data_IF_266891637541
#
_entry.id   IF_266891637541
#
_cell.length_a   1.000
_cell.length_b   1.000
_cell.length_c   1.000
_cell.angle_alpha   90.00
_cell.angle_beta   90.00
_cell.angle_gamma   90.00
#
_symmetry.space_group_name_H-M   'P 1'
#
loop_
_entity.id
_entity.type
_entity.pdbx_description
1 polymer ?
#
# COMPACT_ATOMS: atom_id res chain seq x y z
N UNK A 1 9.69 -13.49 24.21
CA UNK A 1 8.50 -13.15 23.33
C UNK A 1 6.80 -13.80 23.22
N UNK A 2 6.15 -13.12 24.78
CA UNK A 2 4.64 -13.60 24.72
C UNK A 2 3.88 -12.60 24.51
N UNK A 3 3.39 -12.48 23.18
CA UNK A 3 2.41 -11.47 22.43
C UNK A 3 1.37 -12.16 23.31
N UNK A 4 0.05 -11.40 23.85
CA UNK A 4 -0.82 -12.04 23.73
C UNK A 4 -1.55 -12.95 22.89
N UNK A 5 -1.73 -14.00 22.71
CA UNK A 5 -2.31 -14.92 21.75
C UNK A 5 -3.02 -14.49 21.37
N UNK A 6 -3.89 -13.88 21.75
CA UNK A 6 -5.43 -12.89 20.92
C UNK A 6 -4.78 -11.91 19.65
N UNK A 7 -3.54 -11.05 20.16
CA UNK A 7 -3.46 -9.83 19.43
C UNK A 7 -3.06 -10.47 17.94
N UNK A 8 -1.69 -11.45 18.54
CA UNK A 8 -1.46 -12.03 17.34
C UNK A 8 -2.49 -12.44 16.03
N UNK A 9 -3.17 -13.39 16.85
CA UNK A 9 -4.95 -13.50 16.05
C UNK A 9 -5.51 -13.15 15.37
N UNK A 10 -6.21 -11.22 15.61
CA UNK A 10 -6.42 -10.77 15.44
C UNK A 10 -5.63 -10.24 13.99
N UNK A 11 -4.70 -9.76 14.15
CA UNK A 11 -3.59 -8.88 13.64
C UNK A 11 -3.22 -10.28 12.57
N UNK A 12 -3.06 -11.44 12.57
CA UNK A 12 -2.87 -12.20 11.36
C UNK A 12 -4.36 -12.33 10.36
N UNK A 13 -5.52 -12.54 11.24
CA UNK A 13 -6.55 -12.20 10.30
C UNK A 13 -6.84 -10.81 9.54
N UNK A 14 -6.50 -9.89 9.87
CA UNK A 14 -6.26 -8.31 9.28
C UNK A 14 -5.46 -8.63 7.83
N UNK A 15 -3.83 -9.11 8.22
CA UNK A 15 -3.18 -8.99 7.47
C UNK A 15 -3.59 -10.32 6.07
N UNK A 16 -4.47 -10.93 6.46
CA UNK A 16 -4.97 -12.09 5.49
C UNK A 16 -6.04 -11.57 4.58
N UNK A 17 -6.95 -10.65 5.61
CA UNK A 17 -7.78 -9.86 4.65
C UNK A 17 -7.28 -8.95 3.52
N UNK A 18 -6.40 -8.25 4.25
CA UNK A 18 -5.54 -7.26 2.70
C UNK A 18 -5.06 -7.77 2.05
N UNK A 19 -4.57 -8.89 2.24
CA UNK A 19 -3.96 -9.66 1.52
C UNK A 19 -4.43 -10.40 0.29
N UNK A 20 -5.84 -10.92 0.73
CA UNK A 20 -6.74 -11.51 -0.15
C UNK A 20 -7.44 -10.51 -0.63
N UNK A 21 -7.96 -9.30 -0.29
CA UNK A 21 -8.37 -7.90 -1.11
C UNK A 21 -7.38 -7.27 -2.38
N UNK A 22 -5.96 -7.26 -1.75
CA UNK A 22 -5.18 -7.23 -2.76
C UNK A 22 -5.20 -8.42 -3.81
N UNK A 23 -4.75 -9.57 -3.61
CA UNK A 23 -4.72 -10.49 -4.82
C UNK A 23 -6.38 -10.59 -5.60
N UNK A 24 -7.34 -10.00 -5.10
CA UNK A 24 -8.90 -9.95 -5.50
C UNK A 24 -8.74 -9.40 -6.89
N UNK A 25 -8.28 -8.41 -6.56
CA UNK A 25 -8.22 -7.41 -7.84
C UNK A 25 -7.61 -8.07 -9.01
N UNK A 26 -7.25 -9.20 -9.30
CA UNK A 26 -7.25 -10.05 -10.21
C UNK A 26 -8.14 -11.08 -11.07
N UNK A 27 -9.40 -11.36 -10.00
CA UNK A 27 -10.62 -12.31 -10.57
C UNK A 27 -11.21 -11.46 -11.23
N UNK A 28 -11.44 -10.25 -12.15
CA UNK A 28 -12.30 -9.90 -12.61
C UNK A 28 -13.77 -9.37 -12.10
N UNK A 29 -14.65 -8.94 -12.37
CA UNK A 29 -15.87 -8.80 -12.11
C UNK A 29 -16.97 -9.53 -11.92
N UNK A 30 -17.95 -9.19 -10.78
CA UNK A 30 -18.81 -10.31 -10.45
C UNK A 30 -20.14 -8.92 -10.91
N UNK A 31 -21.42 -10.28 -12.15
CA UNK A 31 -22.71 -9.84 -12.12
C UNK A 31 -23.62 -9.61 -11.00
N UNK A 32 -24.20 -8.04 -10.59
CA UNK A 32 -25.32 -8.35 -9.71
C UNK A 32 -25.98 -7.37 -10.42
N UNK A 33 -27.27 -7.85 -10.63
CA UNK A 33 -28.32 -6.91 -11.12
C UNK A 33 -28.48 -5.71 -12.37
N UNK A 34 -27.81 -6.74 -12.89
CA UNK A 34 -27.23 -5.80 -13.82
C UNK A 34 -26.03 -4.77 -14.34
N UNK A 35 -25.24 -4.80 -13.13
CA UNK A 35 -24.23 -4.44 -12.55
C UNK A 35 -22.55 -4.93 -12.46
N UNK A 36 -21.72 -4.65 -13.61
CA UNK A 36 -20.74 -5.44 -13.43
C UNK A 36 -19.95 -4.50 -11.93
N UNK A 37 -19.79 -5.12 -10.41
CA UNK A 37 -19.23 -4.87 -9.63
C UNK A 37 -17.24 -5.79 -10.08
N UNK A 38 -16.56 -5.14 -9.34
CA UNK A 38 -14.81 -6.15 -9.26
C UNK A 38 -15.10 -6.64 -8.13
N UNK A 39 -15.03 -7.80 -8.04
CA UNK A 39 -14.62 -8.64 -7.18
C UNK A 39 -13.72 -8.07 -5.91
N UNK A 40 -13.06 -7.35 -6.25
CA UNK A 40 -12.38 -6.75 -5.22
C UNK A 40 -13.39 -5.57 -4.09
N UNK A 41 -13.87 -5.01 -4.74
CA UNK A 41 -14.94 -3.88 -3.87
C UNK A 41 -15.32 -4.92 -2.56
N UNK A 42 -15.82 -6.29 -3.03
CA UNK A 42 -16.55 -7.19 -2.30
C UNK A 42 -15.50 -7.37 -1.04
N UNK A 43 -14.37 -7.67 -1.16
CA UNK A 43 -13.29 -8.16 -0.45
C UNK A 43 -12.75 -6.70 0.17
N UNK A 44 -12.62 -5.71 -0.24
CA UNK A 44 -12.30 -4.42 0.67
C UNK A 44 -13.84 -4.00 1.61
N UNK A 45 -14.66 -4.58 1.57
CA UNK A 45 -16.11 -4.02 2.37
C UNK A 45 -15.69 -4.83 3.87
N UNK A 46 -15.72 -6.22 2.97
CA UNK A 46 -15.19 -7.45 3.76
C UNK A 46 -14.15 -6.88 5.10
N UNK A 47 -12.99 -6.48 4.65
CA UNK A 47 -11.41 -5.86 5.33
C UNK A 47 -12.70 -4.65 5.72
N UNK A 48 -13.13 -3.79 5.89
CA UNK A 48 -13.40 -2.77 6.29
C UNK A 48 -14.35 -3.22 7.72
N UNK A 49 -15.11 -4.03 7.06
CA UNK A 49 -16.33 -4.54 8.37
C UNK A 49 -14.94 -5.37 9.40
N UNK A 50 -14.18 -6.51 8.72
CA UNK A 50 -13.53 -6.63 9.87
C UNK A 50 -12.38 -6.02 10.67
N UNK A 51 -11.98 -5.08 9.95
CA UNK A 51 -10.57 -4.19 11.06
C UNK A 51 -12.07 -2.97 11.37
N UNK A 52 -12.99 -2.92 11.35
CA UNK A 52 -13.69 -1.90 12.02
C UNK A 52 -14.37 -2.98 13.56
N UNK A 53 -14.85 -4.46 13.20
CA UNK A 53 -14.92 -5.41 14.24
C UNK A 53 -14.05 -5.41 15.47
N UNK A 54 -12.51 -5.23 14.64
CA UNK A 54 -11.41 -5.60 15.38
C UNK A 54 -10.21 -4.36 16.58
N UNK A 55 -11.59 -3.02 16.11
CA UNK A 55 -11.11 -2.18 16.59
C UNK A 55 -9.74 -1.25 16.47
N UNK A 56 -9.67 -2.23 15.05
CA UNK A 56 -8.22 -1.41 14.14
C UNK A 56 -8.35 -0.30 13.12
N UNK A 57 -10.23 0.12 13.10
CA UNK A 57 -10.72 1.43 12.23
C UNK A 57 -11.53 1.97 12.90
N UNK A 58 -11.64 2.87 13.14
CA UNK A 58 -12.80 3.31 13.97
C UNK A 58 -13.78 4.18 12.94
N UNK A 59 -14.55 4.78 13.00
CA UNK A 59 -16.04 5.28 11.99
C UNK A 59 -15.21 6.59 11.13
N UNK A 60 -14.27 6.95 12.18
CA UNK A 60 -13.67 8.22 11.65
C UNK A 60 -12.41 7.70 10.67
N UNK A 61 -11.94 7.15 10.86
CA UNK A 61 -10.95 6.29 9.93
C UNK A 61 -11.60 5.52 8.61
N UNK A 62 -12.64 5.04 8.69
CA UNK A 62 -13.79 4.60 7.55
C UNK A 62 -14.41 5.29 6.91
N UNK A 63 -14.11 6.76 7.53
CA UNK A 63 -15.26 7.77 6.54
C UNK A 63 -13.65 8.40 5.70
N UNK A 64 -12.31 8.64 6.12
CA UNK A 64 -11.39 9.08 5.52
C UNK A 64 -10.91 7.64 4.35
N UNK A 65 -11.13 6.79 4.39
CA UNK A 65 -10.81 5.45 3.67
C UNK A 65 -11.83 5.55 2.81
N UNK A 66 -13.50 5.88 2.51
CA UNK A 66 -13.61 6.15 1.98
C UNK A 66 -13.87 7.29 0.98
N UNK A 67 -13.58 8.15 1.61
CA UNK A 67 -13.47 9.76 1.23
C UNK A 67 -12.23 9.23 0.00
N UNK A 68 -11.44 8.79 0.12
CA UNK A 68 -10.18 8.46 -0.61
C UNK A 68 -10.21 6.94 -1.46
N UNK A 69 -11.14 6.50 -1.22
CA UNK A 69 -11.52 5.78 -2.55
C UNK A 69 -12.44 6.48 -3.51
N UNK A 70 -13.69 6.88 -3.38
CA UNK A 70 -14.63 8.21 -3.77
C UNK A 70 -13.18 8.62 -4.81
N UNK A 71 -12.20 9.49 -4.26
CA UNK A 71 -11.21 10.38 -4.70
C UNK A 71 -10.43 9.72 -6.01
N UNK A 72 -10.06 8.46 -5.71
CA UNK A 72 -8.91 7.61 -6.18
C UNK A 72 -10.11 7.00 -7.43
N UNK A 73 -11.24 6.73 -7.35
CA UNK A 73 -12.16 6.02 -8.26
C UNK A 73 -12.12 7.40 -9.58
N UNK A 74 -12.51 8.37 -8.88
CA UNK A 74 -12.93 9.94 -9.83
C UNK A 74 -11.33 10.29 -10.62
N UNK A 75 -10.57 9.76 -10.53
CA UNK A 75 -9.27 9.82 -11.12
C UNK A 75 -9.31 9.60 -12.60
N UNK A 76 -10.02 7.89 -12.87
CA UNK A 76 -10.16 7.34 -13.60
C UNK A 76 -11.71 7.89 -14.27
N UNK A 77 -12.31 8.27 -14.15
CA UNK A 77 -13.94 8.72 -14.24
C UNK A 77 -13.84 9.44 -15.69
N UNK A 78 -14.65 9.21 -16.76
CA UNK A 78 -15.13 10.02 -17.82
C UNK A 78 -15.50 11.15 -17.52
N UNK A 79 -14.77 12.20 -16.83
CA UNK A 79 -14.96 13.26 -16.42
C UNK A 79 -14.14 14.48 -17.12
N UNK A 80 -14.32 15.93 -16.59
CA UNK A 80 -13.75 17.07 -17.27
C UNK A 80 -12.06 16.61 -16.58
N UNK A 81 -11.05 16.99 -17.56
CA UNK A 81 -9.81 17.09 -16.57
C UNK A 81 -9.95 17.89 -15.41
N UNK A 82 -9.98 18.95 -15.50
CA UNK A 82 -9.71 19.36 -14.27
C UNK A 82 -10.45 18.83 -13.07
N UNK A 83 -11.62 17.88 -13.25
CA UNK A 83 -12.16 16.63 -11.94
C UNK A 83 -11.09 15.96 -11.41
N UNK A 84 -10.56 15.63 -12.62
CA UNK A 84 -9.89 14.57 -12.51
C UNK A 84 -8.27 14.92 -12.18
N UNK A 85 -7.73 15.79 -11.89
CA UNK A 85 -6.95 16.39 -11.47
C UNK A 85 -6.96 17.05 -10.10
N UNK A 86 -8.07 17.56 -9.47
CA UNK A 86 -8.64 17.51 -8.00
C UNK A 86 -8.90 16.49 -7.54
N UNK A 87 -9.42 15.65 -8.10
CA UNK A 87 -9.57 14.26 -7.54
C UNK A 87 -8.04 13.51 -7.60
N UNK A 88 -7.23 13.48 -8.43
CA UNK A 88 -5.42 13.25 -7.81
C UNK A 88 -5.23 14.22 -6.94
N UNK A 89 -4.78 15.11 -6.38
CA UNK A 89 -4.91 15.97 -5.17
C UNK A 89 -5.21 15.86 -3.96
N UNK A 90 -6.66 15.28 -4.20
CA UNK A 90 -7.41 14.95 -2.78
C UNK A 90 -6.82 13.56 -2.36
N UNK A 91 -7.07 12.78 -3.18
CA UNK A 91 -6.38 11.23 -3.10
C UNK A 91 -4.79 11.33 -2.76
N UNK A 92 -3.72 12.18 -3.59
CA UNK A 92 -2.78 12.21 -2.78
C UNK A 92 -2.00 12.63 -1.71
N UNK A 93 -3.43 13.87 -0.89
CA UNK A 93 -3.30 14.66 0.27
C UNK A 93 -4.11 13.77 1.11
N UNK A 94 -4.75 12.95 0.97
CA UNK A 94 -5.05 11.95 1.60
C UNK A 94 -4.42 10.96 2.11
N UNK A 95 -4.07 10.56 1.01
CA UNK A 95 -2.49 9.40 1.25
C UNK A 95 -1.09 9.46 1.78
N UNK A 96 -0.69 11.17 1.82
CA UNK A 96 -0.07 11.70 2.56
C UNK A 96 -0.50 11.44 4.06
N UNK A 97 -1.56 12.14 3.88
CA UNK A 97 -1.85 12.42 5.73
C UNK A 97 -2.41 11.40 6.64
N UNK A 98 -2.77 9.67 5.86
CA UNK A 98 -2.86 8.91 6.33
C UNK A 98 -1.25 8.07 6.17
N UNK A 99 -0.05 8.56 5.13
CA UNK A 99 1.15 8.19 5.12
C UNK A 99 2.18 8.64 6.98
N UNK A 100 1.76 9.94 7.04
CA UNK A 100 2.40 10.57 8.22
C UNK A 100 1.44 10.43 9.51
N UNK A 101 0.15 9.75 9.21
CA UNK A 101 -0.66 9.27 10.24
C UNK A 101 -1.09 10.71 11.14
N UNK A 102 -1.41 11.41 9.91
CA UNK A 102 -2.11 12.94 10.68
C UNK A 102 -3.74 12.76 10.42
N UNK A 103 -3.98 11.97 9.96
CA UNK A 103 -5.52 11.71 9.91
C UNK A 103 -5.85 10.51 10.99
N UNK A 104 -6.91 10.82 11.89
CA UNK A 104 -7.36 9.95 13.43
C UNK A 104 -8.20 8.88 12.70
N UNK A 105 -8.36 8.12 13.41
CA UNK A 105 -9.22 6.75 13.39
C UNK A 105 -8.41 5.42 13.16
N UNK A 106 -7.43 5.34 13.74
CA UNK A 106 -6.19 3.98 13.37
C UNK A 106 -5.90 3.84 14.31
N UNK A 107 -6.28 2.36 14.98
CA UNK A 107 -5.17 1.82 15.88
C UNK A 107 -4.16 1.04 15.43
N UNK A 108 -2.91 1.90 15.44
CA UNK A 108 -1.89 0.85 14.84
C UNK A 108 -1.24 0.14 15.70
N UNK A 109 -1.46 -1.44 15.47
CA UNK A 109 -0.87 -2.35 16.53
C UNK A 109 0.39 -2.46 16.89
N UNK A 110 0.78 -3.12 17.79
CA UNK A 110 2.62 -3.39 18.13
C UNK A 110 2.54 -4.75 17.90
N UNK A 111 3.73 -4.77 16.58
CA UNK A 111 4.56 -6.06 16.27
C UNK A 111 5.49 -6.45 16.99
N UNK A 112 6.72 -5.51 17.22
CA UNK A 112 7.71 -5.63 18.14
C UNK A 112 7.57 -4.74 19.01
N UNK A 113 7.55 -5.09 20.34
CA UNK A 113 7.34 -4.08 21.53
C UNK A 113 8.88 -3.84 22.18
N UNK A 114 9.45 -2.98 22.45
CA UNK A 114 10.76 -2.41 22.91
C UNK A 114 11.65 -3.59 23.27
N UNK A 115 12.21 -3.59 22.47
CA UNK A 115 13.28 -5.28 22.40
C UNK A 115 14.58 -4.00 21.71
N UNK A 116 15.95 -4.38 22.49
CA UNK A 116 16.95 -4.00 22.36
C UNK A 116 17.50 -4.93 21.00
N UNK A 117 18.13 -4.16 20.08
CA UNK A 117 18.77 -4.43 19.17
C UNK A 117 20.09 -4.78 19.49
N UNK A 118 20.50 -4.14 20.35
CA UNK A 118 21.91 -4.22 20.88
C UNK A 118 22.17 -3.68 22.07
N UNK A 119 23.27 -4.47 23.06
CA UNK A 119 23.53 -3.70 24.35
C UNK A 119 22.52 -2.51 24.54
N UNK A 120 23.27 -1.56 25.25
CA UNK A 120 22.61 -0.37 25.53
C UNK A 120 21.66 0.37 24.00
N UNK A 121 21.24 0.58 23.35
CA UNK A 121 20.78 0.80 22.19
C UNK A 121 19.41 1.15 22.94
N UNK A 122 18.80 2.15 21.93
CA UNK A 122 17.36 2.30 22.57
C UNK A 122 16.79 1.35 21.96
N UNK A 123 15.59 1.16 22.69
CA UNK A 123 14.55 0.21 22.54
C UNK A 123 13.57 0.51 21.41
N UNK A 124 13.52 -0.92 20.67
CA UNK A 124 12.70 -0.86 19.54
C UNK A 124 11.72 -1.03 19.05
N UNK A 125 11.03 -0.62 18.82
CA UNK A 125 9.54 -0.74 18.52
C UNK A 125 8.49 -0.38 17.38
N UNK A 126 8.18 -1.18 16.90
CA UNK A 126 7.74 -1.49 15.19
C UNK A 126 5.81 -1.68 15.28
N UNK A 127 5.36 -0.94 14.86
CA UNK A 127 3.77 -0.77 14.71
C UNK A 127 3.34 -1.50 13.33
N UNK A 128 2.60 -2.37 13.42
CA UNK A 128 1.47 -2.48 12.07
C UNK A 128 0.50 -1.12 12.04
N UNK A 129 1.29 -0.62 10.89
CA UNK A 129 0.78 0.67 10.16
C UNK A 129 -0.65 0.56 9.39
N UNK A 130 -1.94 0.31 9.65
CA UNK A 130 -3.37 -0.14 8.72
C UNK A 130 -3.71 1.10 7.84
N UNK A 131 -3.53 2.55 8.69
CA UNK A 131 -3.30 4.12 7.91
C UNK A 131 -2.51 3.47 6.42
N UNK A 132 -1.56 3.43 6.59
CA UNK A 132 -0.55 3.20 5.53
C UNK A 132 -0.85 2.21 4.37
N UNK A 133 -1.45 1.05 4.66
CA UNK A 133 -1.14 -0.58 4.36
C UNK A 133 -2.80 -0.29 3.94
N UNK A 134 -3.85 0.41 3.88
CA UNK A 134 -5.07 0.79 3.55
C UNK A 134 -5.26 1.43 2.57
N UNK A 135 -4.50 2.69 3.02
CA UNK A 135 -4.41 3.92 1.86
C UNK A 135 -3.66 3.09 0.38
N UNK A 136 -2.53 2.61 1.15
CA UNK A 136 -1.95 1.96 -0.17
C UNK A 136 -2.73 0.96 -0.78
N UNK A 137 -3.50 0.40 -0.50
CA UNK A 137 -4.24 -1.01 -0.74
C UNK A 137 -5.25 0.24 -1.42
N UNK A 138 -6.20 0.78 -1.35
CA UNK A 138 -6.92 1.33 -2.15
C UNK A 138 -6.53 2.06 -3.05
N UNK A 139 -5.16 2.81 -3.17
CA UNK A 139 -4.68 3.58 -4.25
C UNK A 139 -4.74 2.57 -6.00
N UNK A 140 -3.69 1.22 -4.87
CA UNK A 140 -3.43 0.03 -5.84
C UNK A 140 -4.94 0.01 -6.28
N UNK A 141 -5.75 -0.06 -5.39
CA UNK A 141 -6.88 -1.37 -6.53
C UNK A 141 -7.61 -0.28 -7.56
N UNK A 142 -7.88 1.49 -6.73
CA UNK A 142 -8.10 2.00 -7.51
C UNK A 142 -7.59 2.50 -9.05
N UNK A 143 -6.35 3.10 -8.70
CA UNK A 143 -5.61 3.48 -9.59
C UNK A 143 -5.10 2.44 -10.67
N UNK A 144 -4.50 1.77 -10.01
CA UNK A 144 -3.41 0.70 -11.20
C UNK A 144 -4.50 -0.12 -12.08
N UNK A 145 -3.55 -0.37 -13.11
CA UNK A 145 -5.20 -1.12 -14.07
C UNK A 145 -4.73 -2.17 -13.69
N UNK A 146 -5.62 -3.42 -14.16
CA UNK A 146 -5.25 -4.79 -13.29
C UNK A 146 -4.63 -5.40 -14.61
N UNK A 147 -3.69 -5.07 -15.25
CA UNK A 147 -3.03 -5.58 -16.40
C UNK A 147 -1.80 -6.55 -15.95
N UNK A 148 -2.35 -7.51 -16.15
CA UNK A 148 -1.29 -8.67 -16.10
C UNK A 148 0.16 -8.97 -16.86
N UNK A 149 0.36 -7.87 -17.59
CA UNK A 149 1.82 -7.34 -18.28
C UNK A 149 2.57 -6.81 -17.73
N UNK A 150 3.22 -7.70 -16.43
CA UNK A 150 4.22 -6.84 -15.82
C UNK A 150 5.41 -6.94 -16.91
N UNK A 151 5.78 -5.40 -17.43
CA UNK A 151 6.24 -5.46 -18.00
C UNK A 151 7.93 -5.41 -17.72
N UNK A 152 9.15 -6.19 -18.38
CA UNK A 152 10.20 -6.28 -17.63
C UNK A 152 10.74 -5.18 -17.53
N UNK A 153 10.79 -4.75 -18.11
CA UNK A 153 11.55 -3.17 -18.64
C UNK A 153 11.65 -2.38 -16.97
N UNK A 154 10.08 -1.88 -16.74
CA UNK A 154 9.40 -1.36 -15.63
C UNK A 154 9.96 -1.92 -14.39
N UNK A 155 9.81 -3.18 -14.18
CA UNK A 155 10.38 -4.39 -13.28
C UNK A 155 11.91 -3.82 -13.31
N UNK A 156 12.97 -4.11 -14.38
CA UNK A 156 14.29 -3.79 -14.11
C UNK A 156 14.46 -2.62 -13.66
N UNK A 157 13.61 -1.11 -14.19
CA UNK A 157 14.21 0.05 -14.09
C UNK A 157 14.17 0.42 -12.24
N UNK A 158 12.60 -0.04 -12.27
CA UNK A 158 12.41 0.26 -10.25
C UNK A 158 13.16 -0.62 -9.72
N UNK A 159 14.20 -1.91 -10.21
CA UNK A 159 14.53 -2.57 -9.41
C UNK A 159 16.04 -1.88 -9.50
N UNK A 160 16.82 -0.77 -10.41
CA UNK A 160 17.53 -0.60 -10.27
C UNK A 160 18.04 0.75 -9.51
N UNK A 161 16.51 1.36 -9.67
CA UNK A 161 16.07 2.59 -8.87
C UNK A 161 16.06 2.38 -7.10
N UNK A 162 15.26 1.53 -6.84
CA UNK A 162 15.37 0.85 -5.62
C UNK A 162 16.69 0.25 -4.94
N UNK A 163 17.31 -0.39 -5.56
CA UNK A 163 19.02 -0.89 -5.31
C UNK A 163 19.76 0.10 -5.29
N UNK A 164 19.54 0.96 -6.26
CA UNK A 164 20.87 2.50 -6.04
C UNK A 164 20.16 2.95 -4.64
N UNK A 165 19.14 2.96 -4.51
CA UNK A 165 18.68 4.27 -3.39
C UNK A 165 18.76 3.29 -1.93
N UNK A 166 18.81 1.93 -1.99
CA UNK A 166 19.42 1.18 -0.86
C UNK A 166 21.15 1.28 -0.69
N UNK A 167 21.82 1.28 -1.99
CA UNK A 167 23.24 1.59 -1.31
C UNK A 167 23.29 2.70 -1.02
N UNK A 168 22.52 3.59 -1.95
CA UNK A 168 23.14 5.17 -1.34
C UNK A 168 22.79 5.07 -0.03
N UNK A 169 21.67 5.21 0.42
CA UNK A 169 21.28 5.07 2.28
C UNK A 169 21.99 4.55 3.00
N UNK A 170 21.71 3.06 2.91
CA UNK A 170 22.78 1.82 3.51
C UNK A 170 24.37 2.83 3.59
N UNK A 171 25.16 2.51 2.25
CA UNK A 171 26.62 2.53 1.71
C UNK A 171 26.84 4.04 2.57
N UNK A 172 26.06 5.14 2.53
CA UNK A 172 25.75 6.23 2.67
C UNK A 172 26.61 6.46 4.34
N UNK A 173 25.43 5.69 5.32
CA UNK A 173 25.02 5.61 6.54
C UNK A 173 26.47 4.87 7.18
N UNK A 174 27.19 3.86 6.20
CA UNK A 174 27.95 2.96 6.52
C UNK A 174 29.11 4.10 6.76
N UNK A 175 29.54 4.75 5.25
CA UNK A 175 30.63 5.54 4.78
C UNK A 175 30.88 6.85 6.23
N UNK A 176 29.83 7.08 6.48
CA UNK A 176 29.87 8.14 7.57
C UNK A 176 29.33 7.57 8.96
N UNK A 177 29.90 6.18 8.90
CA UNK A 177 30.23 5.48 10.47
C UNK A 177 28.69 5.64 11.05
N UNK A 178 27.61 5.84 10.85
CA UNK A 178 26.16 6.27 11.05
C UNK A 178 25.47 4.90 11.71
N UNK A 179 26.33 3.26 10.31
CA UNK A 179 25.65 2.68 10.39
C UNK A 179 26.74 1.36 10.94
N UNK A 180 26.17 0.23 11.61
CA UNK A 180 27.27 -0.87 12.13
C UNK A 180 26.61 -2.00 11.67
N UNK A 181 27.29 -2.80 10.62
CA UNK A 181 26.44 -4.06 9.92
C UNK A 181 26.86 -5.28 10.83
N UNK A 182 25.57 -5.77 11.81
CA UNK A 182 26.43 -6.79 12.35
C UNK A 182 25.12 -8.17 12.15
N UNK A 183 25.37 -8.66 11.84
CA UNK A 183 25.09 -10.25 11.01
C UNK A 183 24.62 -11.26 12.44
N UNK A 184 24.61 -10.47 13.84
CA UNK A 184 24.29 -11.84 14.66
C UNK A 184 23.00 -11.46 15.43
N UNK A 185 22.54 -10.53 14.86
CA UNK A 185 21.05 -9.72 15.25
C UNK A 185 20.20 -9.92 14.06
N UNK A 186 20.34 -11.17 13.61
CA UNK A 186 18.85 -11.94 12.64
C UNK A 186 17.71 -12.42 13.46
N UNK A 187 16.65 -11.28 13.71
CA UNK A 187 15.71 -11.23 14.02
C UNK A 187 15.07 -12.63 14.46
N UNK A 188 14.31 -12.91 14.88
CA UNK A 188 13.44 -14.58 14.66
C UNK A 188 12.80 -14.75 13.33
N UNK A 189 12.89 -15.90 13.10
CA UNK A 189 12.37 -15.93 11.67
C UNK A 189 11.06 -15.72 11.38
N UNK A 190 10.06 -15.49 13.02
CA UNK A 190 8.58 -15.48 12.23
C UNK A 190 8.78 -13.78 12.33
N UNK A 191 9.48 -12.91 12.48
CA UNK A 191 9.99 -11.50 12.67
C UNK A 191 9.96 -11.16 11.40
N UNK A 192 11.43 -11.94 10.57
CA UNK A 192 11.73 -11.59 9.26
C UNK A 192 10.44 -11.81 8.13
N UNK A 193 9.98 -12.89 8.73
CA UNK A 193 8.91 -13.42 7.47
C UNK A 193 7.60 -12.42 7.55
N UNK A 194 7.47 -11.61 8.63
CA UNK A 194 6.39 -10.61 8.81
C UNK A 194 6.75 -9.49 8.30
N UNK A 195 7.71 -9.25 8.58
CA UNK A 195 8.43 -8.15 8.87
C UNK A 195 8.68 -7.85 6.78
N UNK A 196 9.16 -8.81 6.32
CA UNK A 196 9.76 -8.85 4.90
C UNK A 196 8.44 -8.95 3.76
N UNK A 197 7.27 -10.06 4.65
CA UNK A 197 6.25 -10.23 3.93
C UNK A 197 5.36 -8.73 3.72
N UNK A 198 5.71 -8.17 4.97
CA UNK A 198 4.63 -6.65 4.76
C UNK A 198 5.24 -5.24 4.66
N UNK A 199 6.35 -5.41 4.64
CA UNK A 199 7.48 -4.52 4.08
C UNK A 199 7.70 -4.66 2.17
N UNK A 200 8.11 -5.82 1.94
CA UNK A 200 7.86 -6.08 0.61
C UNK A 200 6.70 -6.27 -0.24
N UNK A 201 5.44 -6.33 0.81
CA UNK A 201 4.35 -6.28 0.14
C UNK A 201 4.10 -4.62 0.01
N UNK A 202 3.76 -4.29 0.72
CA UNK A 202 3.73 -2.47 0.98
C UNK A 202 4.70 -1.88 0.23
N UNK A 203 6.01 -2.30 -0.21
CA UNK A 203 7.19 -1.43 -1.05
C UNK A 203 6.76 -2.07 -2.79
N UNK A 204 6.83 -3.51 -2.99
CA UNK A 204 6.00 -3.77 -3.78
C UNK A 204 5.02 -3.22 -4.72
N UNK A 205 3.61 -2.90 -3.41
CA UNK A 205 2.69 -2.72 -4.17
C UNK A 205 2.71 -0.91 -4.56
N UNK A 206 3.77 -0.41 -3.46
CA UNK A 206 4.22 1.54 -3.60
C UNK A 206 4.85 1.44 -4.71
N UNK A 207 5.96 0.33 -5.45
CA UNK A 207 6.88 0.67 -6.54
C UNK A 207 5.64 0.76 -7.43
N UNK A 208 5.01 -0.40 -7.70
CA UNK A 208 3.56 -1.10 -8.91
C UNK A 208 2.97 -0.02 -9.42
N UNK A 209 2.77 0.80 -8.10
CA UNK A 209 1.77 1.92 -7.79
C UNK A 209 2.08 3.25 -8.96
N UNK A 210 3.28 3.64 -8.15
CA UNK A 210 4.50 4.35 -8.52
C UNK A 210 4.78 4.57 -9.66
N UNK A 211 5.19 3.04 -10.35
CA UNK A 211 5.91 3.01 -11.97
C UNK A 211 4.28 3.13 -12.84
N UNK A 212 3.58 2.24 -12.43
CA UNK A 212 1.89 2.88 -13.31
C UNK A 212 1.72 4.16 -13.35
N UNK A 213 1.66 4.86 -12.10
CA UNK A 213 1.50 6.59 -12.44
C UNK A 213 2.81 7.39 -13.28
N UNK A 214 4.07 6.71 -13.50
CA UNK A 214 4.94 7.68 -14.35
C UNK A 214 4.68 6.87 -15.49
N UNK A 215 4.51 5.90 -15.79
CA UNK A 215 4.55 5.11 -17.12
C UNK A 215 3.15 5.63 -17.61
N UNK A 216 2.22 6.01 -16.88
CA UNK A 216 1.40 6.98 -17.46
C UNK A 216 1.36 8.68 -17.80
N UNK A 217 2.24 8.89 -17.20
CA UNK A 217 2.74 10.14 -17.66
C UNK A 217 3.37 10.16 -18.45
N UNK A 218 3.93 9.53 -19.36
CA UNK A 218 4.44 9.89 -21.08
C UNK A 218 3.63 10.03 -21.20
N UNK A 219 2.29 9.77 -20.85
CA UNK A 219 0.89 10.20 -22.01
C UNK A 219 0.11 11.50 -21.62
N UNK A 220 0.53 11.68 -20.48
CA UNK A 220 0.05 13.41 -20.30
C UNK A 220 1.12 14.39 -20.67
N UNK A 221 2.47 14.01 -21.41
CA UNK A 221 3.30 15.12 -21.81
C UNK A 221 3.39 15.41 -23.47
N UNK A 222 2.44 14.02 -23.94
CA UNK A 222 2.72 13.77 -25.38
C UNK A 222 1.68 14.33 -26.08
N UNK A 223 1.15 15.61 -25.53
CA UNK A 223 0.23 16.49 -26.34
C UNK A 223 0.30 16.26 -27.87
N UNK A 224 0.75 15.49 -28.47
CA UNK A 224 1.26 15.18 -29.82
C UNK A 224 0.91 13.81 -30.55
N UNK A 225 0.21 12.56 -29.67
CA UNK A 225 -0.46 11.49 -30.78
C UNK A 225 -1.55 11.33 -29.69
N UNK A 226 -2.84 11.57 -29.95
CA UNK A 226 -3.63 11.54 -30.26
C UNK A 226 -3.57 10.46 -30.62
N UNK A 227 -3.75 8.95 -30.39
CA UNK A 227 -3.97 7.50 -30.55
C UNK A 227 -3.51 6.61 -29.47
N UNK A 228 -4.10 6.45 -28.17
CA UNK A 228 -4.31 5.56 -27.48
C UNK A 228 -5.80 5.13 -27.95
N UNK A 229 -6.08 4.75 -28.61
CA UNK A 229 -7.02 3.72 -28.72
C UNK A 229 -8.14 2.95 -27.47
N UNK A 230 -8.19 3.01 -26.17
CA UNK A 230 -9.03 2.74 -25.37
C UNK A 230 -10.37 2.43 -26.34
N UNK A 231 -10.54 0.78 -26.52
CA UNK A 231 -11.77 0.61 -27.44
C UNK A 231 -12.60 0.61 -25.86
N UNK A 232 -13.80 1.08 -26.12
CA UNK A 232 -14.88 1.02 -24.78
C UNK A 232 -14.58 0.22 -24.60
N UNK A 233 -14.59 -0.20 -22.81
CA UNK A 233 -15.01 -2.18 -22.52
C UNK A 233 -16.06 -2.19 -22.52
N UNK A 234 -16.81 -2.89 -23.35
CA UNK A 234 -18.17 -3.62 -22.98
C UNK A 234 -18.51 -4.27 -21.58
#
# INVERSE_FOLDING_TARGET
>A
MQFSSEIESSVLVAIVMVVLTAISKYFGYYQFGGTKLPIWSIFLIATFIALFGLGFVSFTGVAFLALMLIASLAINATGPKSMRIIAGILAGTLFLGLGFRILPGFENQILVDTQFVKGQSTTYTTYFNFDKTLGGLIFFLAVVPSSNRLRYRTLSRALMVTTATIIFVLGGGYAFNLIGINLTYLFDYRFLVLFLTLQIFQSVWLRKLFLEVLSNSDCITSSKKILCGTKPFP
#
